data_IF_960445927435
#
_entry.id   IF_960445927435
#
_cell.length_a   1.000
_cell.length_b   1.000
_cell.length_c   1.000
_cell.angle_alpha   90.00
_cell.angle_beta   90.00
_cell.angle_gamma   90.00
#
_symmetry.space_group_name_H-M   'P 1'
#
loop_
_entity.id
_entity.type
_entity.pdbx_description
1 polymer ?
#
# COMPACT_ATOMS: atom_id res chain seq x y z
N UNK A 1 15.28 -4.83 34.89
CA UNK A 1 13.76 -3.98 34.18
C UNK A 1 13.62 -4.69 33.08
N UNK A 2 12.13 -4.64 33.10
CA UNK A 2 11.70 -5.07 31.96
C UNK A 2 11.16 -4.00 30.83
N UNK A 3 11.73 -4.53 29.84
CA UNK A 3 11.91 -3.87 28.48
C UNK A 3 10.24 -4.35 27.81
N UNK A 4 9.74 -3.17 27.14
CA UNK A 4 8.69 -3.70 26.10
C UNK A 4 8.39 -2.29 24.97
N UNK A 5 7.98 -3.08 23.81
CA UNK A 5 8.12 -2.82 22.66
C UNK A 5 8.02 -3.37 21.64
N UNK A 6 8.22 -3.08 20.34
CA UNK A 6 7.24 -3.85 19.50
C UNK A 6 8.42 -5.14 18.72
N UNK A 7 8.23 -5.89 19.42
CA UNK A 7 9.21 -7.24 18.67
C UNK A 7 9.75 -7.89 17.27
N UNK A 8 8.57 -7.61 16.75
CA UNK A 8 8.50 -7.61 15.17
C UNK A 8 6.65 -7.55 14.98
N UNK A 9 7.01 -7.19 13.28
CA UNK A 9 5.71 -7.04 12.20
C UNK A 9 6.30 -7.00 11.20
N UNK A 10 4.92 -7.66 10.15
CA UNK A 10 5.16 -7.73 9.24
C UNK A 10 3.99 -6.69 8.14
N UNK A 11 4.11 -7.09 6.99
CA UNK A 11 2.96 -6.13 6.10
C UNK A 11 2.28 -7.20 4.87
N UNK A 12 1.01 -6.97 4.94
CA UNK A 12 0.45 -7.13 3.34
C UNK A 12 -0.18 -5.82 2.73
N UNK A 13 0.18 -6.02 1.69
CA UNK A 13 -0.33 -5.20 0.45
C UNK A 13 -1.62 -5.91 -0.41
N UNK A 14 -2.15 -5.32 -1.24
CA UNK A 14 -3.00 -5.44 -2.53
C UNK A 14 -1.81 -6.21 -3.20
N UNK A 15 -2.42 -7.01 -4.06
CA UNK A 15 -1.64 -7.78 -5.38
C UNK A 15 -1.34 -6.74 -6.88
N UNK A 16 -1.89 -5.48 -6.84
CA UNK A 16 -2.01 -5.21 -7.78
C UNK A 16 -1.74 -3.41 -7.57
N UNK A 17 -0.87 -2.51 -8.34
CA UNK A 17 -0.98 -1.06 -7.93
C UNK A 17 -0.98 -0.51 -9.58
N UNK A 18 -1.31 1.09 -9.48
CA UNK A 18 -1.43 1.66 -10.37
C UNK A 18 -0.25 3.02 -10.23
N UNK A 19 0.48 3.04 -11.33
CA UNK A 19 1.65 3.82 -11.42
C UNK A 19 1.18 5.29 -11.67
N UNK A 20 1.37 6.14 -10.87
CA UNK A 20 1.26 7.35 -10.36
C UNK A 20 0.61 8.48 -11.92
N UNK A 21 2.14 7.99 -12.66
CA UNK A 21 2.24 8.77 -14.50
C UNK A 21 0.87 8.16 -15.06
N UNK A 22 0.55 7.04 -15.13
CA UNK A 22 -0.58 6.41 -15.80
C UNK A 22 -1.97 7.32 -15.32
N UNK A 23 -1.89 7.49 -13.53
CA UNK A 23 -3.40 7.95 -13.08
C UNK A 23 -2.97 9.35 -13.60
N UNK A 24 -2.47 10.30 -13.95
CA UNK A 24 -2.39 11.51 -14.56
C UNK A 24 -2.56 11.93 -15.41
N UNK A 25 -1.82 10.89 -16.53
CA UNK A 25 -2.42 10.61 -18.37
C UNK A 25 -4.20 10.71 -18.27
N UNK A 26 -4.22 9.49 -17.40
CA UNK A 26 -5.74 9.12 -17.57
C UNK A 26 -6.42 10.21 -16.77
N UNK A 27 -6.62 11.45 -15.62
CA UNK A 27 -6.77 12.73 -15.52
C UNK A 27 -6.88 13.90 -15.81
N UNK A 28 -5.79 13.38 -17.15
CA UNK A 28 -5.27 15.04 -17.87
C UNK A 28 -4.45 15.88 -17.05
N UNK A 29 -4.20 15.32 -15.86
CA UNK A 29 -3.21 15.83 -15.36
C UNK A 29 -1.73 15.71 -15.61
N UNK A 30 -1.05 16.88 -15.30
CA UNK A 30 0.70 17.04 -15.17
C UNK A 30 1.06 16.33 -14.42
N UNK A 31 1.87 14.68 -14.50
CA UNK A 31 2.32 13.92 -14.09
C UNK A 31 3.34 14.06 -12.53
N UNK A 32 4.23 15.39 -12.93
CA UNK A 32 4.85 16.09 -11.69
C UNK A 32 3.79 16.13 -10.60
N UNK A 33 2.69 16.82 -10.52
CA UNK A 33 1.82 16.91 -9.25
C UNK A 33 1.73 15.83 -8.83
N UNK A 34 1.81 14.29 -8.91
CA UNK A 34 1.68 13.51 -8.18
C UNK A 34 2.64 12.44 -7.79
N UNK A 35 3.97 12.83 -8.86
CA UNK A 35 4.92 11.92 -8.45
C UNK A 35 6.15 12.73 -8.12
N UNK A 36 6.30 14.79 -7.81
CA UNK A 36 6.98 15.41 -6.98
C UNK A 36 6.68 16.02 -6.08
N UNK A 37 5.16 16.57 -6.69
CA UNK A 37 4.30 17.15 -6.14
C UNK A 37 4.02 16.67 -4.52
N UNK A 38 3.17 15.57 -4.70
CA UNK A 38 3.21 14.51 -3.91
C UNK A 38 3.86 13.49 -3.23
N UNK A 39 5.05 13.28 -3.87
CA UNK A 39 5.95 12.34 -3.81
C UNK A 39 5.87 10.74 -4.00
N UNK A 40 4.60 10.64 -4.51
CA UNK A 40 4.28 9.46 -5.03
C UNK A 40 4.60 8.54 -5.93
N UNK A 41 4.67 7.49 -6.00
CA UNK A 41 4.89 6.49 -7.43
C UNK A 41 3.75 5.84 -7.82
N UNK A 42 3.77 4.14 -7.11
CA UNK A 42 2.67 3.67 -7.16
C UNK A 42 1.51 3.69 -5.93
N UNK A 43 0.23 3.61 -6.00
CA UNK A 43 -0.43 3.52 -5.74
C UNK A 43 -1.11 2.09 -5.34
N UNK A 44 -1.05 1.16 -4.85
CA UNK A 44 -2.04 -0.20 -4.65
C UNK A 44 -3.32 -0.18 -4.82
N UNK A 45 -4.09 -1.41 -5.29
CA UNK A 45 -5.37 -1.55 -5.61
C UNK A 45 -6.21 -2.43 -5.17
N UNK A 46 -6.81 -2.57 -4.46
CA UNK A 46 -7.02 -4.06 -3.90
C UNK A 46 -8.72 -4.39 -4.79
N UNK A 47 -8.40 -5.61 -5.07
CA UNK A 47 -10.10 -6.20 -5.57
C UNK A 47 -11.32 -6.43 -4.19
N UNK A 48 -12.26 -7.37 -4.46
CA UNK A 48 -12.87 -6.94 -3.47
C UNK A 48 -12.43 -8.19 -2.45
N UNK A 49 -11.88 -8.84 -3.15
CA UNK A 49 -11.17 -10.24 -2.31
C UNK A 49 -10.37 -10.01 -1.32
N UNK A 50 -9.63 -8.95 -1.31
CA UNK A 50 -8.15 -8.03 -0.41
C UNK A 50 -8.97 -7.10 0.39
N UNK A 51 -10.23 -7.70 1.10
CA UNK A 51 -10.76 -6.95 2.22
C UNK A 51 -9.74 -6.71 3.18
N UNK A 52 -10.65 -6.11 3.85
CA UNK A 52 -10.13 -5.89 5.31
C UNK A 52 -9.49 -7.00 6.29
N UNK A 53 -10.15 -7.73 5.56
CA UNK A 53 -10.33 -8.89 7.10
C UNK A 53 -9.30 -10.09 6.29
N UNK A 54 -9.11 -10.33 4.78
CA UNK A 54 -8.22 -10.96 4.00
C UNK A 54 -6.61 -10.54 4.47
N UNK A 55 -6.64 -9.02 3.84
CA UNK A 55 -5.31 -8.25 4.36
C UNK A 55 -4.79 -8.81 5.80
N UNK A 56 -5.73 -8.12 6.83
CA UNK A 56 -5.53 -8.22 8.30
C UNK A 56 -4.82 -9.70 8.42
N UNK A 57 -5.53 -10.66 8.26
CA UNK A 57 -5.75 -12.35 8.38
C UNK A 57 -3.91 -12.45 7.70
N UNK A 58 -3.97 -12.28 6.68
CA UNK A 58 -2.61 -12.16 5.77
C UNK A 58 -1.22 -11.93 6.20
N UNK A 59 -1.41 -10.55 6.84
CA UNK A 59 -0.18 -9.90 7.60
C UNK A 59 -0.19 -10.69 8.98
N UNK A 60 -1.52 -11.19 9.42
CA UNK A 60 -1.04 -11.83 11.23
C UNK A 60 -0.30 -13.09 10.95
N UNK A 61 -1.06 -13.92 9.47
CA UNK A 61 -0.62 -15.32 9.20
C UNK A 61 0.86 -15.45 9.16
N UNK A 62 1.44 -14.19 8.57
CA UNK A 62 3.22 -13.87 7.91
C UNK A 62 3.86 -13.49 9.07
N UNK A 63 3.16 -13.45 10.40
CA UNK A 63 3.90 -12.86 11.51
C UNK A 63 4.03 -13.65 12.55
N UNK A 64 3.19 -15.10 12.43
CA UNK A 64 2.95 -16.39 13.15
C UNK A 64 3.77 -17.58 12.39
#
# INVERSE_FOLDING_TARGET
MRRVGIEALTVAVPERFLALEDLAAARGVEPAKYTTGLGGREMAVADPGEDSVALAATAAQRLI
#
